data_IF_061655413353
#
_entry.id   IF_061655413353
#
_cell.length_a   1.000
_cell.length_b   1.000
_cell.length_c   1.000
_cell.angle_alpha   90.00
_cell.angle_beta   90.00
_cell.angle_gamma   90.00
#
_symmetry.space_group_name_H-M   'P 1'
#
loop_
_entity.id
_entity.type
_entity.pdbx_description
1 polymer ?
#
# COMPACT_ATOMS: atom_id res chain seq x y z
N UNK A 1 2.00 -16.68 -60.45
CA UNK A 1 1.05 -15.17 -60.79
C UNK A 1 1.17 -14.16 -60.01
N UNK A 2 2.16 -13.60 -59.91
CA UNK A 2 2.57 -12.07 -60.38
C UNK A 2 1.96 -10.83 -60.30
N UNK A 3 1.89 -9.83 -60.08
CA UNK A 3 3.05 -9.07 -60.47
C UNK A 3 2.83 -7.56 -59.03
N UNK A 4 3.82 -7.04 -58.75
CA UNK A 4 4.91 -6.24 -58.85
C UNK A 4 5.00 -4.43 -58.72
N UNK A 5 5.51 -3.91 -58.12
CA UNK A 5 6.44 -3.13 -58.69
C UNK A 5 5.67 -1.54 -58.69
N UNK A 6 5.98 -0.27 -58.04
CA UNK A 6 7.19 0.36 -58.07
C UNK A 6 6.85 1.67 -57.73
N UNK A 7 7.49 2.30 -56.60
CA UNK A 7 8.52 3.56 -56.74
C UNK A 7 8.75 4.63 -57.92
N UNK A 8 8.48 5.38 -56.93
CA UNK A 8 9.47 6.62 -57.95
C UNK A 8 9.23 7.93 -56.73
N UNK A 9 10.52 8.57 -56.19
CA UNK A 9 11.74 9.73 -56.32
C UNK A 9 10.82 10.90 -57.17
N UNK A 10 11.03 12.16 -56.29
CA UNK A 10 12.06 12.88 -56.21
C UNK A 10 11.70 13.81 -55.69
N UNK A 11 12.65 15.05 -55.05
CA UNK A 11 13.85 15.95 -55.26
C UNK A 11 13.38 17.10 -54.18
N UNK A 12 13.94 17.39 -53.53
CA UNK A 12 15.01 18.70 -53.28
C UNK A 12 14.53 19.86 -53.81
N UNK A 13 14.48 21.22 -53.08
CA UNK A 13 15.06 22.42 -53.20
C UNK A 13 15.44 23.02 -52.03
N UNK A 14 16.61 23.54 -51.28
CA UNK A 14 17.52 24.54 -50.79
C UNK A 14 16.75 26.07 -50.65
N UNK A 15 16.54 26.55 -49.69
CA UNK A 15 16.25 28.58 -49.54
C UNK A 15 17.11 28.91 -48.43
N UNK A 16 18.76 29.09 -48.84
CA UNK A 16 19.58 29.77 -47.75
C UNK A 16 18.56 31.50 -47.66
N UNK A 17 18.79 31.82 -46.40
CA UNK A 17 19.04 33.15 -46.48
C UNK A 17 19.90 33.22 -45.08
N UNK A 18 21.17 34.15 -45.54
CA UNK A 18 22.13 34.60 -44.52
C UNK A 18 21.92 35.82 -44.17
N UNK A 19 21.96 36.59 -43.11
CA UNK A 19 22.09 38.07 -42.66
C UNK A 19 22.30 38.13 -41.78
N UNK A 20 23.86 37.91 -41.23
CA UNK A 20 24.59 39.15 -41.08
C UNK A 20 24.37 40.28 -39.31
N UNK A 21 24.73 39.83 -38.12
CA UNK A 21 25.61 40.85 -37.34
C UNK A 21 25.22 42.01 -36.50
N UNK A 22 25.30 42.07 -35.26
CA UNK A 22 25.63 42.94 -34.88
C UNK A 22 26.08 42.44 -33.15
N UNK A 23 27.12 42.40 -32.96
CA UNK A 23 28.20 42.20 -31.42
C UNK A 23 28.14 43.62 -30.90
N UNK A 24 27.69 43.48 -29.55
CA UNK A 24 27.89 44.38 -28.61
C UNK A 24 28.65 44.09 -27.23
N UNK A 25 30.12 43.61 -26.91
CA UNK A 25 30.56 43.57 -25.46
C UNK A 25 30.08 44.81 -24.89
N UNK A 26 30.14 44.10 -23.72
CA UNK A 26 30.13 44.99 -22.38
C UNK A 26 30.31 44.53 -21.24
N UNK A 27 31.84 44.49 -20.85
CA UNK A 27 32.25 44.13 -20.11
C UNK A 27 31.72 44.50 -18.49
N UNK A 28 31.66 43.58 -17.51
CA UNK A 28 32.36 44.05 -16.19
C UNK A 28 31.09 43.62 -14.91
N UNK A 29 31.46 43.23 -13.96
CA UNK A 29 31.24 42.95 -12.50
C UNK A 29 30.58 41.61 -11.97
N UNK A 30 31.75 41.33 -11.87
CA UNK A 30 31.60 39.43 -10.58
C UNK A 30 30.67 40.89 -8.91
N UNK A 31 29.48 40.49 -8.80
CA UNK A 31 29.59 40.63 -7.64
C UNK A 31 28.59 39.30 -7.19
N UNK A 32 28.78 38.40 -6.52
CA UNK A 32 27.87 37.56 -5.24
C UNK A 32 27.14 38.18 -5.00
N UNK A 33 25.88 38.03 -5.59
CA UNK A 33 24.48 38.27 -4.56
C UNK A 33 23.64 36.81 -4.07
N UNK A 34 23.74 36.91 -3.01
CA UNK A 34 23.06 35.57 -2.48
C UNK A 34 21.31 36.16 -3.01
N UNK A 35 21.05 35.41 -4.26
CA UNK A 35 19.61 35.71 -4.09
C UNK A 35 18.52 35.03 -3.48
N UNK A 36 18.10 35.95 -2.21
CA UNK A 36 17.14 35.37 -1.66
C UNK A 36 15.78 35.80 -2.53
N UNK A 37 15.23 34.40 -3.50
CA UNK A 37 14.24 35.03 -4.34
C UNK A 37 12.61 34.58 -3.69
N UNK A 38 12.58 35.79 -3.39
CA UNK A 38 11.24 36.19 -3.10
C UNK A 38 10.27 35.78 -3.76
N UNK A 39 10.39 35.14 -4.59
CA UNK A 39 9.61 35.01 -5.92
C UNK A 39 8.37 34.32 -5.47
N UNK A 40 7.06 35.14 -5.72
CA UNK A 40 5.51 34.71 -5.55
C UNK A 40 5.32 33.73 -6.75
N UNK A 41 5.64 32.95 -7.11
CA UNK A 41 5.96 31.91 -8.42
C UNK A 41 5.00 30.73 -7.72
N UNK A 42 4.25 30.41 -8.83
CA UNK A 42 3.19 29.25 -8.16
C UNK A 42 4.15 27.74 -8.30
N UNK A 43 4.29 27.29 -7.19
CA UNK A 43 5.16 25.66 -6.83
C UNK A 43 4.08 24.89 -7.42
N UNK A 44 4.56 23.53 -8.10
CA UNK A 44 3.54 22.75 -8.26
C UNK A 44 4.59 21.72 -7.80
N UNK A 45 3.78 21.01 -6.34
CA UNK A 45 4.19 19.69 -5.67
C UNK A 45 3.88 18.52 -6.37
N UNK A 46 4.66 17.90 -6.87
CA UNK A 46 4.26 16.46 -7.34
C UNK A 46 4.49 15.24 -6.38
N UNK A 47 3.15 14.28 -6.44
CA UNK A 47 3.22 13.69 -5.48
C UNK A 47 2.94 11.93 -6.12
N UNK A 48 3.73 11.13 -5.97
CA UNK A 48 3.49 9.57 -6.85
C UNK A 48 3.35 8.42 -5.54
N UNK A 49 2.09 7.96 -6.19
CA UNK A 49 1.67 6.86 -4.76
C UNK A 49 1.02 5.95 -5.54
N UNK A 50 0.92 4.53 -4.87
CA UNK A 50 0.44 3.61 -4.97
C UNK A 50 -1.05 3.38 -3.98
N UNK A 51 -1.78 2.01 -4.80
CA UNK A 51 -3.05 2.04 -4.05
C UNK A 51 -3.83 3.55 -3.62
N UNK A 52 -4.05 3.46 -2.57
CA UNK A 52 -4.99 4.50 -1.82
C UNK A 52 -5.02 5.07 -0.64
N UNK A 53 -3.73 5.98 -0.81
CA UNK A 53 -3.90 7.03 0.19
C UNK A 53 -5.16 7.79 1.07
N UNK A 54 -5.79 8.30 -0.30
CA UNK A 54 -6.77 9.07 0.81
C UNK A 54 -6.81 10.24 0.80
N UNK A 55 -5.95 11.06 0.11
CA UNK A 55 -5.72 12.50 0.41
C UNK A 55 -6.34 13.37 -0.30
N UNK A 56 -7.03 12.75 -1.06
CA UNK A 56 -7.96 13.97 -1.93
C UNK A 56 -9.22 13.78 -1.97
N UNK A 57 -9.39 12.22 -1.46
CA UNK A 57 -11.03 12.12 -1.04
C UNK A 57 -11.57 12.80 0.14
N UNK A 58 -10.32 12.73 1.34
CA UNK A 58 -10.27 13.31 2.68
C UNK A 58 -10.43 15.14 2.57
N UNK A 59 -10.05 15.59 1.30
CA UNK A 59 -9.84 16.90 1.12
C UNK A 59 -8.43 17.59 1.71
N UNK A 60 -7.75 17.16 1.76
CA UNK A 60 -6.29 17.43 2.72
C UNK A 60 -5.44 18.06 1.57
N UNK A 61 -5.50 17.81 0.25
CA UNK A 61 -4.63 18.74 -0.87
C UNK A 61 -5.20 20.01 -0.80
N UNK A 62 -6.80 19.87 -0.89
CA UNK A 62 -7.41 21.60 -1.13
C UNK A 62 -7.44 22.21 0.17
N UNK A 63 -7.22 21.78 1.44
CA UNK A 63 -7.05 21.94 2.43
C UNK A 63 -5.71 22.85 2.46
N UNK A 64 -4.23 22.26 2.41
CA UNK A 64 -3.29 22.41 2.30
C UNK A 64 -3.13 23.85 1.36
N UNK A 65 -2.97 23.69 -0.13
CA UNK A 65 -3.36 25.13 -0.92
C UNK A 65 -3.79 26.33 -0.65
N UNK A 66 -5.67 25.87 0.15
CA UNK A 66 -5.66 26.70 0.62
C UNK A 66 -4.88 27.86 1.87
N UNK A 67 -3.83 26.90 2.59
CA UNK A 67 -2.97 27.30 3.25
C UNK A 67 -1.99 27.82 3.07
N UNK A 68 -1.89 27.42 2.02
CA UNK A 68 -0.47 27.84 0.96
C UNK A 68 -0.72 28.46 -0.22
N UNK A 69 -1.22 29.33 -0.95
CA UNK A 69 -2.20 29.89 -2.23
C UNK A 69 -0.99 29.68 -3.46
N UNK A 70 0.30 29.90 -2.83
CA UNK A 70 1.59 29.80 -3.94
C UNK A 70 1.86 28.26 -4.72
N UNK A 71 1.07 27.29 -3.72
CA UNK A 71 1.57 25.44 -3.92
C UNK A 71 0.04 24.68 -4.48
N UNK A 72 0.46 23.97 -5.62
CA UNK A 72 -0.60 23.40 -6.42
C UNK A 72 -0.20 22.14 -6.04
N UNK A 73 -0.80 20.84 -5.73
CA UNK A 73 -0.21 19.77 -5.34
C UNK A 73 -0.95 18.75 -6.82
N UNK A 74 -0.51 18.07 -7.05
CA UNK A 74 -0.17 17.23 -8.30
C UNK A 74 0.00 15.42 -8.24
N UNK A 75 -1.07 14.91 -8.29
CA UNK A 75 -0.84 13.26 -7.47
C UNK A 75 -1.05 12.42 -8.55
N UNK A 76 0.14 11.31 -8.89
CA UNK A 76 -0.35 10.36 -9.61
C UNK A 76 -0.52 8.84 -8.53
N UNK A 77 -1.56 8.16 -9.19
CA UNK A 77 -1.64 6.64 -8.08
C UNK A 77 -1.25 5.48 -9.31
N UNK A 78 -0.65 4.86 -8.95
CA UNK A 78 -0.43 3.60 -9.75
C UNK A 78 -1.28 2.50 -8.63
N UNK A 79 -2.35 1.63 -9.10
CA UNK A 79 -3.46 0.56 -8.32
C UNK A 79 -2.78 -0.22 -7.48
N UNK A 80 -1.59 -1.28 -8.61
CA UNK A 80 -0.62 -2.47 -7.87
C UNK A 80 0.14 -1.98 -7.28
N UNK A 81 0.89 -1.80 -6.07
CA UNK A 81 2.26 -1.38 -5.52
C UNK A 81 3.24 -2.03 -6.12
N UNK A 82 3.37 -3.54 -6.90
CA UNK A 82 4.73 -3.86 -7.26
C UNK A 82 4.99 -3.09 -8.87
N UNK A 83 4.04 -2.81 -9.61
CA UNK A 83 3.84 -2.07 -10.35
C UNK A 83 5.03 -0.68 -10.22
N UNK A 84 4.32 0.06 -9.46
CA UNK A 84 4.69 1.38 -8.63
C UNK A 84 6.26 1.13 -8.10
N UNK A 85 6.67 0.11 -7.43
CA UNK A 85 7.85 0.00 -6.79
C UNK A 85 8.93 0.05 -8.35
N UNK A 86 8.59 -1.37 -9.35
CA UNK A 86 8.91 -1.24 -10.31
C UNK A 86 9.79 -0.08 -11.00
N UNK A 87 8.42 0.89 -11.41
CA UNK A 87 8.47 1.94 -12.06
C UNK A 87 9.07 3.24 -11.00
N UNK A 88 9.04 2.72 -9.40
CA UNK A 88 9.65 4.00 -8.98
C UNK A 88 11.58 3.71 -9.41
N UNK A 89 11.84 2.02 -9.17
CA UNK A 89 13.38 1.90 -9.17
C UNK A 89 14.03 2.00 -10.25
N UNK A 90 13.33 2.09 -11.07
CA UNK A 90 13.48 2.04 -13.33
C UNK A 90 13.66 3.98 -12.66
N UNK A 91 13.00 4.60 -12.42
CA UNK A 91 13.37 6.17 -12.14
C UNK A 91 14.67 6.68 -11.27
N UNK A 92 14.63 5.82 -10.27
CA UNK A 92 15.99 6.46 -9.30
C UNK A 92 17.43 5.78 -10.45
N UNK A 93 17.44 4.77 -10.53
CA UNK A 93 18.57 4.04 -11.12
C UNK A 93 18.54 5.23 -12.53
N UNK A 94 17.34 5.55 -13.76
CA UNK A 94 17.92 6.61 -14.31
C UNK A 94 18.12 8.07 -14.29
N UNK A 95 17.73 8.41 -12.58
CA UNK A 95 18.32 9.67 -11.64
C UNK A 95 16.97 10.90 -12.35
N UNK A 96 15.97 10.70 -13.05
CA UNK A 96 14.66 11.44 -13.76
C UNK A 96 13.65 10.83 -13.55
N UNK A 97 12.51 11.81 -13.55
CA UNK A 97 11.29 11.74 -13.61
C UNK A 97 10.49 11.13 -12.75
N UNK A 98 11.00 11.99 -11.20
CA UNK A 98 10.86 11.36 -10.11
C UNK A 98 9.67 12.78 -9.34
N UNK A 99 8.66 12.12 -8.74
CA UNK A 99 8.42 13.31 -8.31
C UNK A 99 8.86 13.51 -6.99
N UNK A 100 8.25 14.71 -6.34
CA UNK A 100 8.83 15.71 -5.37
C UNK A 100 8.61 14.71 -3.92
N UNK A 101 7.37 13.63 -3.99
CA UNK A 101 7.05 13.27 -2.67
C UNK A 101 6.83 11.82 -3.43
N UNK A 102 7.29 10.53 -2.89
CA UNK A 102 6.86 9.60 -2.86
C UNK A 102 6.66 8.66 -2.08
N UNK A 103 5.27 7.66 -2.19
CA UNK A 103 5.33 6.29 -1.40
C UNK A 103 6.02 5.44 -0.94
N UNK A 104 6.44 5.13 0.00
CA UNK A 104 7.16 3.76 0.36
C UNK A 104 6.42 3.29 1.47
N UNK A 105 5.81 1.87 0.91
CA UNK A 105 5.39 0.34 1.42
C UNK A 105 6.44 0.15 2.58
N UNK A 106 5.57 -0.24 3.71
CA UNK A 106 6.22 -1.00 5.02
C UNK A 106 7.56 -1.99 4.38
N UNK A 107 6.81 -2.80 3.37
CA UNK A 107 7.74 -4.25 3.17
C UNK A 107 8.82 -3.27 2.62
N UNK A 108 9.35 -2.58 1.75
CA UNK A 108 10.00 -1.58 1.06
C UNK A 108 11.15 -0.74 2.14
N UNK A 109 10.27 -0.15 3.15
CA UNK A 109 10.94 0.39 4.00
C UNK A 109 12.78 0.28 4.28
N UNK A 110 12.45 -1.20 4.63
CA UNK A 110 14.28 -2.19 4.60
C UNK A 110 15.19 -1.49 3.66
N UNK A 111 14.81 -1.79 2.44
CA UNK A 111 15.64 -1.36 1.07
C UNK A 111 15.79 0.52 0.92
N UNK A 112 14.99 1.08 1.12
CA UNK A 112 15.07 2.73 0.99
C UNK A 112 16.61 2.67 1.93
N UNK A 113 16.15 2.36 3.26
CA UNK A 113 16.97 2.45 4.67
C UNK A 113 18.23 1.76 4.37
N UNK A 114 18.27 1.22 3.93
CA UNK A 114 19.79 -0.16 4.23
C UNK A 114 20.55 0.24 2.93
N UNK A 115 19.50 0.24 1.42
CA UNK A 115 20.73 0.17 0.20
C UNK A 115 20.07 1.21 -0.65
N UNK A 116 19.60 2.27 -0.05
CA UNK A 116 19.32 3.51 -1.02
C UNK A 116 18.73 4.91 0.04
N UNK A 117 19.67 4.65 0.93
CA UNK A 117 19.34 6.20 1.87
C UNK A 117 20.20 7.66 0.67
N UNK A 118 21.23 7.00 -0.32
CA UNK A 118 21.88 7.99 -0.72
C UNK A 118 20.41 8.28 -2.60
N UNK A 119 19.25 7.66 -2.18
CA UNK A 119 18.71 8.40 -2.98
C UNK A 119 17.48 9.38 -2.65
N UNK A 120 17.84 9.29 -1.50
CA UNK A 120 16.25 9.98 -0.49
C UNK A 120 17.09 10.88 0.21
N UNK A 121 16.78 11.97 0.60
CA UNK A 121 16.49 13.40 1.25
C UNK A 121 16.58 12.96 2.79
N UNK A 122 17.60 13.13 3.54
CA UNK A 122 18.08 13.28 5.09
C UNK A 122 16.30 14.69 5.57
N UNK A 123 15.69 13.95 5.80
CA UNK A 123 14.07 14.87 6.47
C UNK A 123 14.72 15.72 7.86
N UNK A 124 16.06 15.35 8.43
CA UNK A 124 16.48 15.73 9.48
C UNK A 124 16.91 17.31 9.22
N UNK A 125 17.45 17.45 7.71
CA UNK A 125 17.95 18.90 7.28
C UNK A 125 16.74 20.06 7.38
N UNK A 126 15.61 19.41 7.34
CA UNK A 126 14.47 20.41 7.35
C UNK A 126 13.69 20.33 8.67
N UNK A 127 14.14 19.68 9.95
CA UNK A 127 13.38 19.78 11.11
C UNK A 127 12.78 17.96 11.49
N UNK A 128 12.82 17.51 10.59
CA UNK A 128 12.08 16.00 10.92
C UNK A 128 12.41 15.41 12.49
N UNK A 129 13.83 15.92 12.79
CA UNK A 129 14.04 15.34 14.26
C UNK A 129 13.18 15.95 15.13
N UNK A 130 12.33 16.48 15.09
CA UNK A 130 11.56 17.20 16.23
C UNK A 130 9.82 16.72 16.48
N UNK A 131 9.66 15.84 15.09
CA UNK A 131 8.34 15.06 14.74
C UNK A 131 8.72 14.02 15.49
N UNK A 132 10.12 13.12 15.85
CA UNK A 132 10.17 12.08 16.64
C UNK A 132 8.94 11.18 17.02
N UNK A 133 8.75 12.11 18.39
CA UNK A 133 7.80 11.65 19.38
C UNK A 133 6.24 11.53 19.23
N UNK A 134 6.07 11.93 17.83
CA UNK A 134 4.64 11.66 17.06
C UNK A 134 4.34 10.55 16.35
N UNK A 135 5.25 9.74 16.67
CA UNK A 135 5.21 8.68 15.61
C UNK A 135 5.65 7.13 16.87
N UNK A 136 4.91 5.95 16.87
CA UNK A 136 5.46 5.04 17.46
C UNK A 136 7.09 4.83 17.21
N UNK A 137 7.65 4.13 18.08
CA UNK A 137 9.16 4.50 18.31
C UNK A 137 9.54 2.85 17.09
N UNK A 138 8.52 2.17 16.89
CA UNK A 138 9.10 1.21 15.88
C UNK A 138 9.00 1.61 14.05
N UNK A 139 7.90 2.75 14.14
CA UNK A 139 7.59 3.02 12.81
C UNK A 139 8.52 4.00 12.49
N UNK A 140 9.01 4.59 13.36
CA UNK A 140 10.36 5.82 13.28
C UNK A 140 11.41 5.62 13.01
N UNK A 141 11.70 4.31 13.57
CA UNK A 141 13.09 3.35 13.58
C UNK A 141 13.08 2.63 11.86
N UNK A 142 11.94 2.22 11.97
CA UNK A 142 11.73 1.37 10.09
C UNK A 142 12.31 2.41 9.05
N UNK A 143 11.84 3.91 9.67
CA UNK A 143 11.87 4.84 8.39
C UNK A 143 13.60 5.46 9.08
N UNK A 144 13.86 5.05 10.01
CA UNK A 144 15.60 5.43 10.09
C UNK A 144 16.42 4.76 9.42
N UNK A 145 17.67 5.43 8.36
CA UNK A 145 18.96 5.11 7.42
C UNK A 145 19.98 4.58 8.87
N UNK A 146 20.89 3.67 8.35
CA UNK A 146 21.79 3.12 9.36
C UNK A 146 22.74 4.27 10.11
N UNK A 147 23.11 5.52 9.45
CA UNK A 147 23.65 6.50 9.58
C UNK A 147 22.47 7.52 10.44
N UNK A 148 21.30 7.19 10.72
CA UNK A 148 20.40 7.99 11.62
C UNK A 148 19.72 9.15 10.70
N UNK A 149 19.88 8.82 9.05
CA UNK A 149 19.16 9.93 8.10
C UNK A 149 17.61 9.34 8.46
N UNK A 150 16.39 9.81 8.95
CA UNK A 150 15.16 9.66 8.65
C UNK A 150 15.00 10.12 7.11
N UNK A 151 14.49 9.28 6.70
CA UNK A 151 14.37 8.86 4.99
C UNK A 151 12.59 9.17 4.83
N UNK A 152 11.38 8.76 5.88
CA UNK A 152 10.62 8.94 5.55
C UNK A 152 9.95 9.28 6.92
N UNK A 153 8.26 9.77 6.46
CA UNK A 153 7.68 10.16 8.13
C UNK A 153 6.41 9.48 7.78
N UNK A 154 5.62 8.33 8.32
CA UNK A 154 4.86 7.33 8.37
C UNK A 154 3.52 8.14 8.51
N UNK A 155 2.43 7.19 7.38
CA UNK A 155 1.35 7.79 6.80
C UNK A 155 0.16 7.11 7.65
N UNK A 156 0.40 5.69 7.68
CA UNK A 156 -0.38 4.58 8.51
C UNK A 156 0.33 3.51 8.71
N UNK A 157 -0.65 2.79 9.85
CA UNK A 157 -0.41 1.41 10.21
C UNK A 157 -1.76 0.42 9.65
N UNK A 158 -1.58 -0.75 9.35
CA UNK A 158 -2.78 -1.71 8.80
C UNK A 158 -2.47 -2.50 10.19
N UNK A 159 -3.43 -2.30 10.58
CA UNK A 159 -3.87 -3.15 11.85
C UNK A 159 -5.18 -3.95 11.29
N UNK A 160 -5.22 -5.11 11.66
CA UNK A 160 -5.86 -6.33 11.08
C UNK A 160 -7.24 -6.48 11.68
N UNK A 161 -8.30 -7.14 10.61
CA UNK A 161 -9.62 -7.37 10.75
C UNK A 161 -10.42 -8.31 9.81
N UNK A 162 -11.20 -8.78 9.94
CA UNK A 162 -12.19 -9.76 8.64
C UNK A 162 -13.57 -8.66 8.64
N UNK A 163 -13.20 -8.02 7.28
CA UNK A 163 -14.78 -7.75 7.08
C UNK A 163 -15.87 -8.50 5.96
N UNK A 164 -17.23 -8.33 6.23
CA UNK A 164 -17.79 -9.50 5.90
C UNK A 164 -19.06 -8.67 5.07
N UNK A 165 -19.63 -9.69 4.59
CA UNK A 165 -21.19 -9.26 4.20
C UNK A 165 -21.92 -10.19 5.00
N UNK A 166 -22.98 -8.96 5.31
CA UNK A 166 -23.92 -9.58 6.31
C UNK A 166 -25.39 -10.15 5.87
N UNK A 167 -25.73 -9.51 4.47
CA UNK A 167 -26.22 -10.04 3.88
C UNK A 167 -25.99 -11.44 3.33
N UNK A 168 -24.99 -11.98 2.60
CA UNK A 168 -24.89 -12.68 2.48
C UNK A 168 -24.90 -14.03 3.20
N UNK A 169 -24.10 -13.54 4.63
CA UNK A 169 -24.08 -14.93 5.76
C UNK A 169 -25.04 -14.97 6.38
N UNK A 170 -26.14 -14.08 6.08
CA UNK A 170 -28.03 -14.37 6.01
C UNK A 170 -28.43 -15.05 5.19
N UNK A 171 -28.22 -14.72 4.09
CA UNK A 171 -28.91 -15.67 3.12
C UNK A 171 -28.25 -17.15 3.57
N UNK A 172 -27.11 -17.93 3.68
CA UNK A 172 -26.53 -18.74 4.05
C UNK A 172 -27.02 -19.73 5.32
N UNK A 173 -27.88 -18.71 6.00
CA UNK A 173 -28.28 -18.94 7.07
C UNK A 173 -26.64 -18.80 8.16
N UNK A 174 -25.90 -18.11 8.40
CA UNK A 174 -24.95 -18.29 9.36
C UNK A 174 -25.02 -16.45 9.94
N UNK A 175 -24.55 -16.99 11.35
CA UNK A 175 -24.64 -15.66 12.12
C UNK A 175 -24.03 -14.17 11.54
N UNK A 176 -24.63 -13.12 11.80
CA UNK A 176 -24.14 -11.64 11.22
C UNK A 176 -23.72 -10.83 12.15
N UNK A 177 -24.19 -10.62 13.55
CA UNK A 177 -23.24 -10.71 14.78
C UNK A 177 -22.02 -11.00 14.78
N UNK A 178 -20.99 -9.33 14.81
CA UNK A 178 -19.91 -9.52 14.79
C UNK A 178 -19.11 -9.79 16.02
N UNK A 179 -19.31 -10.13 17.12
CA UNK A 179 -18.71 -10.73 18.33
C UNK A 179 -19.38 -12.64 17.88
N UNK A 180 -20.21 -12.82 17.75
CA UNK A 180 -20.61 -13.82 17.57
C UNK A 180 -19.29 -14.83 16.66
N UNK A 181 -19.24 -13.91 15.22
CA UNK A 181 -18.56 -14.14 14.52
C UNK A 181 -16.81 -14.83 14.92
N UNK A 182 -16.61 -13.65 15.64
CA UNK A 182 -15.14 -13.62 16.39
C UNK A 182 -14.91 -14.70 17.21
N UNK A 183 -16.30 -15.25 17.84
CA UNK A 183 -16.06 -16.31 18.63
C UNK A 183 -16.09 -17.32 17.78
N UNK A 184 -17.31 -17.56 16.74
CA UNK A 184 -16.86 -18.93 15.74
C UNK A 184 -15.81 -19.08 15.07
N UNK A 185 -15.13 -17.85 14.81
CA UNK A 185 -13.93 -17.97 13.74
C UNK A 185 -13.07 -17.65 14.85
N UNK A 186 -12.37 -18.01 16.37
CA UNK A 186 -11.62 -17.51 17.08
C UNK A 186 -9.94 -18.20 16.18
N UNK A 187 -10.43 -19.08 15.60
CA UNK A 187 -8.65 -19.55 14.91
C UNK A 187 -9.05 -19.88 13.86
N UNK A 188 -8.17 -20.08 12.72
CA UNK A 188 -8.08 -19.96 11.41
C UNK A 188 -8.64 -21.50 11.04
N UNK A 189 -8.79 -22.32 12.01
CA UNK A 189 -9.63 -23.99 11.66
C UNK A 189 -11.02 -23.40 11.92
N UNK A 190 -11.41 -22.47 12.61
CA UNK A 190 -12.82 -22.12 13.05
C UNK A 190 -13.21 -21.37 11.78
N UNK A 191 -12.34 -20.69 11.43
CA UNK A 191 -12.59 -19.96 10.04
C UNK A 191 -13.11 -20.73 8.44
N UNK A 192 -12.44 -21.40 8.68
CA UNK A 192 -12.27 -22.63 7.34
C UNK A 192 -13.53 -23.66 7.69
N UNK A 193 -13.61 -23.92 8.58
CA UNK A 193 -14.83 -24.63 8.59
C UNK A 193 -16.21 -24.07 8.93
N UNK A 194 -16.18 -22.67 9.17
CA UNK A 194 -17.13 -21.71 9.14
C UNK A 194 -17.49 -21.43 7.35
N UNK A 195 -16.34 -21.57 6.53
CA UNK A 195 -16.44 -21.63 4.94
C UNK A 195 -17.01 -22.68 4.47
N UNK A 196 -16.54 -24.06 5.12
CA UNK A 196 -17.21 -24.91 4.39
C UNK A 196 -19.00 -24.92 4.66
N UNK A 197 -19.27 -24.43 5.58
CA UNK A 197 -20.49 -24.60 5.92
C UNK A 197 -21.43 -23.51 4.82
N UNK A 198 -20.36 -22.17 4.69
CA UNK A 198 -20.83 -21.22 4.29
C UNK A 198 -21.07 -21.60 2.51
N UNK A 199 -20.09 -22.35 1.87
CA UNK A 199 -19.86 -22.99 0.83
C UNK A 199 -21.48 -23.81 0.39
N UNK A 200 -21.71 -24.72 1.23
CA UNK A 200 -22.51 -25.51 1.28
C UNK A 200 -23.81 -24.56 1.17
N UNK A 201 -23.98 -23.50 1.37
CA UNK A 201 -25.28 -22.68 1.22
C UNK A 201 -25.30 -21.83 0.98
N UNK A 202 -24.17 -21.30 0.10
CA UNK A 202 -24.08 -20.12 -0.32
C UNK A 202 -24.68 -19.60 -1.23
N UNK A 203 -25.19 -18.19 -1.29
CA UNK A 203 -26.19 -17.33 -2.44
C UNK A 203 -25.11 -17.42 -4.08
N UNK A 204 -25.75 -18.11 -4.70
CA UNK A 204 -25.64 -18.23 -6.17
C UNK A 204 -24.26 -18.73 -6.38
N UNK A 205 -23.21 -18.18 -6.64
CA UNK A 205 -22.21 -18.15 -6.95
C UNK A 205 -20.73 -17.80 -6.04
N UNK A 206 -21.19 -17.26 -4.73
CA UNK A 206 -20.20 -16.34 -3.84
C UNK A 206 -19.68 -17.59 -3.15
N UNK A 207 -18.56 -17.09 -2.80
CA UNK A 207 -17.45 -17.65 -2.45
C UNK A 207 -16.95 -17.27 -1.19
N UNK A 208 -16.55 -17.76 -0.16
CA UNK A 208 -16.09 -17.68 1.19
C UNK A 208 -14.94 -16.57 1.24
N UNK A 209 -14.22 -16.75 0.67
CA UNK A 209 -12.96 -15.02 0.48
C UNK A 209 -12.60 -15.13 -0.78
N UNK A 210 -12.13 -14.03 -1.03
CA UNK A 210 -12.03 -13.40 -1.99
C UNK A 210 -10.61 -14.21 -3.13
N UNK A 211 -9.60 -14.40 -2.04
CA UNK A 211 -8.30 -15.17 -2.69
C UNK A 211 -7.47 -16.03 -1.59
N UNK A 212 -6.78 -16.97 -2.15
CA UNK A 212 -5.93 -17.38 -0.95
C UNK A 212 -4.83 -17.01 -0.60
N UNK A 213 -4.58 -16.12 -1.62
CA UNK A 213 -3.09 -15.16 -1.18
C UNK A 213 -3.60 -13.82 -0.57
N UNK A 214 -4.69 -13.55 -0.24
CA UNK A 214 -4.86 -12.61 0.80
C UNK A 214 -4.81 -13.40 2.71
N UNK A 215 -5.30 -14.82 1.99
CA UNK A 215 -5.61 -15.31 3.71
C UNK A 215 -4.26 -15.54 4.37
N UNK A 216 -3.25 -15.80 3.45
CA UNK A 216 -2.27 -16.00 3.38
C UNK A 216 -1.19 -15.02 4.34
N UNK A 217 -1.81 -13.40 3.27
CA UNK A 217 -0.68 -12.20 4.00
C UNK A 217 -1.95 -11.90 4.91
N UNK A 218 -2.67 -12.21 5.68
CA UNK A 218 -2.96 -11.70 6.85
C UNK A 218 -2.51 -12.57 7.81
N UNK A 219 -2.52 -13.66 7.57
CA UNK A 219 -1.98 -14.80 8.45
C UNK A 219 -0.53 -14.48 8.76
N UNK A 220 0.26 -14.15 7.95
CA UNK A 220 1.19 -13.82 7.96
C UNK A 220 1.49 -12.04 8.72
N UNK A 221 0.77 -11.20 8.51
CA UNK A 221 0.91 -10.30 8.99
C UNK A 221 0.50 -10.26 10.94
N UNK A 222 0.06 -11.49 11.39
CA UNK A 222 0.34 -11.72 12.66
C UNK A 222 1.78 -12.06 13.57
N UNK A 223 2.25 -12.62 12.33
CA UNK A 223 4.33 -12.88 12.89
C UNK A 223 4.56 -11.53 13.24
N UNK A 224 5.54 -12.03 14.11
CA UNK A 224 7.11 -10.64 14.50
C UNK A 224 7.55 -11.18 13.67
N UNK A 225 8.42 -12.75 13.36
CA UNK A 225 9.27 -12.95 12.51
C UNK A 225 8.53 -13.52 11.28
N UNK A 226 8.75 -13.01 10.13
CA UNK A 226 8.11 -13.86 8.78
C UNK A 226 9.08 -14.29 8.31
N UNK A 227 9.52 -13.52 6.99
CA UNK A 227 10.80 -13.72 5.89
C UNK A 227 12.38 -13.88 6.83
N UNK A 228 12.01 -12.95 7.89
CA UNK A 228 13.42 -12.90 8.50
C UNK A 228 13.42 -13.11 10.08
N UNK A 229 14.42 -13.30 10.66
CA UNK A 229 14.89 -13.95 11.99
C UNK A 229 14.86 -12.45 12.66
N UNK A 230 14.72 -12.40 14.19
CA UNK A 230 14.97 -10.68 14.94
C UNK A 230 16.59 -10.22 14.31
N UNK A 231 17.55 -11.59 14.59
CA UNK A 231 19.08 -11.55 14.24
C UNK A 231 19.17 -11.38 12.71
N UNK A 232 18.15 -10.94 11.59
CA UNK A 232 18.69 -11.02 10.54
C UNK A 232 18.28 -11.60 9.32
N UNK A 233 18.27 -13.10 9.76
CA UNK A 233 18.64 -14.22 9.00
C UNK A 233 17.49 -14.45 8.31
N UNK A 234 17.94 -14.73 6.80
CA UNK A 234 16.53 -15.69 6.20
C UNK A 234 16.26 -17.16 6.68
N UNK A 235 14.92 -16.51 7.06
CA UNK A 235 14.06 -17.87 7.59
C UNK A 235 12.96 -18.22 6.67
N UNK A 236 12.32 -17.86 5.73
CA UNK A 236 11.00 -17.78 4.80
C UNK A 236 10.64 -19.07 4.69
N UNK A 237 11.14 -20.55 4.18
CA UNK A 237 10.76 -21.62 3.84
C UNK A 237 11.19 -22.79 5.14
N UNK A 238 11.98 -22.23 6.49
CA UNK A 238 11.45 -22.93 7.53
C UNK A 238 11.10 -22.50 8.90
N UNK A 239 10.47 -21.13 8.57
CA UNK A 239 9.17 -20.55 9.42
C UNK A 239 8.13 -21.08 9.36
N UNK A 240 7.85 -22.11 10.52
CA UNK A 240 6.72 -22.60 11.04
C UNK A 240 5.23 -21.66 10.45
N UNK A 241 5.17 -20.78 11.05
CA UNK A 241 4.14 -19.82 11.07
C UNK A 241 3.74 -19.79 9.54
N UNK A 242 4.92 -19.47 8.94
CA UNK A 242 4.86 -19.34 7.35
C UNK A 242 4.44 -20.37 6.51
N UNK A 243 5.18 -21.85 6.57
CA UNK A 243 4.50 -22.97 6.43
C UNK A 243 3.18 -23.52 6.59
N UNK A 244 2.40 -23.32 7.98
CA UNK A 244 1.34 -23.44 8.33
C UNK A 244 -0.11 -22.39 7.65
N UNK A 245 0.95 -20.91 7.85
CA UNK A 245 0.01 -20.08 6.44
C UNK A 245 -0.42 -20.52 5.38
N UNK A 246 0.86 -21.30 4.59
CA UNK A 246 0.88 -21.70 3.22
C UNK A 246 -0.10 -22.79 3.01
N UNK A 247 -0.12 -23.89 4.18
CA UNK A 247 -1.14 -24.80 4.36
C UNK A 247 -2.27 -24.68 4.24
N UNK A 248 -2.68 -23.53 5.36
CA UNK A 248 -4.41 -23.25 5.29
C UNK A 248 -4.38 -22.68 3.95
N UNK A 249 -3.85 -21.88 3.21
CA UNK A 249 -4.18 -21.12 2.03
C UNK A 249 -4.51 -22.17 1.25
N UNK A 250 -3.56 -23.72 0.81
CA UNK A 250 -3.68 -24.56 0.21
C UNK A 250 -5.62 -25.43 0.60
N UNK A 251 -5.14 -25.75 1.56
CA UNK A 251 -6.69 -26.04 2.52
C UNK A 251 -7.94 -25.18 1.79
N UNK A 252 -7.73 -23.95 1.64
CA UNK A 252 -8.59 -23.16 1.18
C UNK A 252 -9.20 -23.63 -0.09
N UNK A 253 -7.97 -23.33 -0.60
CA UNK A 253 -8.28 -23.58 -2.07
C UNK A 253 -8.65 -25.01 -2.70
N UNK A 254 -8.08 -25.43 -1.85
CA UNK A 254 -8.67 -26.94 -2.48
C UNK A 254 -10.08 -27.79 -1.82
N UNK A 255 -10.55 -26.96 -0.66
CA UNK A 255 -11.65 -26.88 -0.41
C UNK A 255 -12.73 -26.29 -1.20
N UNK A 256 -12.18 -25.41 -2.04
CA UNK A 256 -13.23 -24.44 -2.98
C UNK A 256 -13.84 -23.30 -2.53
N UNK A 257 -13.11 -22.54 -1.37
CA UNK A 257 -13.55 -21.48 -0.63
C UNK A 257 -13.15 -20.26 -1.09
N UNK A 258 -12.03 -20.06 -1.92
CA UNK A 258 -12.52 -19.34 -2.49
C UNK A 258 -13.03 -18.43 -3.84
N UNK A 259 -12.97 -17.34 -4.22
CA UNK A 259 -13.18 -16.63 -5.35
C UNK A 259 -12.56 -16.59 -6.48
N UNK A 260 -11.13 -16.80 -6.54
CA UNK A 260 -10.19 -17.26 -6.87
C UNK A 260 -9.66 -15.88 -8.09
N UNK A 261 -10.13 -14.67 -7.28
CA UNK A 261 -9.76 -13.78 -7.71
C UNK A 261 -8.39 -12.90 -7.95
N UNK A 262 -8.06 -12.28 -9.18
CA UNK A 262 -6.40 -12.13 -9.20
C UNK A 262 -6.96 -10.61 -7.82
N UNK A 263 -6.08 -10.48 -6.58
CA UNK A 263 -6.44 -9.25 -6.52
C UNK A 263 -5.50 -7.95 -7.05
N UNK A 264 -6.37 -6.85 -6.66
CA UNK A 264 -6.39 -5.29 -7.66
C UNK A 264 -6.66 -5.37 -9.40
N UNK A 265 -6.72 -6.57 -10.06
CA UNK A 265 -7.57 -6.72 -11.01
C UNK A 265 -8.85 -6.17 -11.01
N UNK A 266 -9.09 -5.55 -12.37
CA UNK A 266 -11.05 -5.39 -12.60
C UNK A 266 -11.62 -6.36 -12.05
N UNK A 267 -11.65 -7.13 -12.24
CA UNK A 267 -12.28 -8.15 -11.66
C UNK A 267 -12.47 -8.42 -10.39
N UNK A 268 -11.65 -8.23 -9.42
CA UNK A 268 -11.24 -8.64 -8.09
C UNK A 268 -12.16 -6.75 -7.92
N UNK A 269 -12.09 -5.42 -7.94
CA UNK A 269 -12.62 -4.56 -7.78
C UNK A 269 -14.55 -5.27 -8.50
N UNK A 270 -14.32 -5.68 -9.38
CA UNK A 270 -16.38 -5.47 -9.28
C UNK A 270 -16.55 -6.48 -8.72
N UNK A 271 -16.05 -7.26 -7.90
CA UNK A 271 -16.14 -8.28 -7.04
C UNK A 271 -17.34 -7.79 -5.97
N UNK A 272 -16.66 -6.91 -4.88
CA UNK A 272 -17.21 -6.35 -4.10
C UNK A 272 -18.54 -5.72 -4.46
N UNK A 273 -19.35 -5.01 -5.47
CA UNK A 273 -19.75 -4.71 -5.46
C UNK A 273 -21.09 -6.01 -5.71
N UNK A 274 -20.99 -7.16 -6.69
CA UNK A 274 -21.12 -7.99 -6.98
C UNK A 274 -21.74 -9.13 -5.84
N UNK A 275 -20.56 -8.85 -4.89
CA UNK A 275 -20.81 -10.22 -3.47
C UNK A 275 -20.34 -11.45 -4.09
N UNK A 276 -19.16 -11.59 -4.66
CA UNK A 276 -18.54 -12.78 -5.35
C UNK A 276 -17.98 -13.35 -4.18
N UNK A 277 -17.73 -12.90 -3.20
CA UNK A 277 -17.21 -13.37 -2.06
C UNK A 277 -17.94 -12.77 -0.38
N UNK A 278 -17.92 -13.73 0.68
CA UNK A 278 -18.87 -13.31 1.98
C UNK A 278 -17.21 -12.68 2.41
N UNK A 279 -16.12 -13.05 2.94
CA UNK A 279 -15.41 -12.27 3.79
C UNK A 279 -14.63 -11.66 2.78
N UNK A 280 -13.16 -10.92 3.38
CA UNK A 280 -12.01 -10.36 3.38
C UNK A 280 -11.32 -10.06 4.29
N UNK A 281 -10.09 -10.35 4.63
CA UNK A 281 -9.02 -9.94 4.90
C UNK A 281 -9.25 -8.45 5.15
N UNK A 282 -9.12 -7.34 6.26
CA UNK A 282 -9.96 -6.05 6.52
C UNK A 282 -8.43 -5.68 7.18
N UNK A 283 -7.19 -5.34 6.55
CA UNK A 283 -6.11 -3.98 6.97
C UNK A 283 -7.43 -2.94 6.87
N UNK A 284 -7.09 -2.00 7.96
CA UNK A 284 -7.94 -0.38 8.53
C UNK A 284 -7.77 -0.01 7.11
N UNK A 285 -6.86 0.34 6.17
CA UNK A 285 -6.80 1.14 5.04
C UNK A 285 -8.15 0.26 3.75
N UNK A 286 -8.30 -1.27 3.76
CA UNK A 286 -9.27 -1.72 3.33
C UNK A 286 -10.61 -1.02 3.34
N UNK A 287 -11.01 -0.60 4.12
CA UNK A 287 -12.07 0.21 4.45
C UNK A 287 -12.45 1.50 3.34
N UNK A 288 -11.65 2.15 2.75
CA UNK A 288 -11.97 3.07 1.97
C UNK A 288 -11.90 2.41 0.49
N UNK A 289 -11.71 1.07 0.37
CA UNK A 289 -11.24 0.40 -1.19
C UNK A 289 -12.64 -0.11 -1.05
N UNK A 290 -12.88 -1.15 -0.26
CA UNK A 290 -14.07 -1.75 -0.27
C UNK A 290 -15.47 -0.15 -0.29
N UNK A 291 -15.37 0.96 0.55
CA UNK A 291 -16.25 1.67 -0.12
C UNK A 291 -16.22 2.24 -1.24
N UNK A 292 -14.88 2.31 -2.13
CA UNK A 292 -14.91 2.92 -3.36
C UNK A 292 -15.34 2.14 -4.54
N UNK A 293 -15.06 0.43 -4.29
CA UNK A 293 -15.25 -0.54 -5.05
C UNK A 293 -16.85 -1.26 -4.91
N UNK A 294 -17.40 -1.32 -3.82
CA UNK A 294 -18.71 -1.67 -3.66
C UNK A 294 -19.86 -0.52 -3.92
N UNK A 295 -19.35 0.81 -3.83
CA UNK A 295 -20.38 1.40 -3.66
C UNK A 295 -21.42 2.09 -3.38
N UNK A 296 -22.60 2.97 -3.55
CA UNK A 296 -23.78 2.37 -2.89
C UNK A 296 -24.65 0.82 -2.58
N UNK A 297 -24.26 0.02 -3.75
CA UNK A 297 -24.64 -0.90 -3.74
C UNK A 297 -24.23 -1.92 -2.48
N UNK A 298 -23.16 -1.75 -1.70
CA UNK A 298 -22.81 -1.91 -0.29
C UNK A 298 -22.97 -1.77 0.82
N UNK A 299 -23.56 0.04 0.73
CA UNK A 299 -24.12 0.39 2.02
C UNK A 299 -24.41 -0.19 2.95
N UNK A 300 -24.45 -0.37 4.24
CA UNK A 300 -25.09 -1.57 4.77
C UNK A 300 -24.84 -2.98 5.45
N UNK A 301 -24.19 -3.48 4.06
CA UNK A 301 -24.22 -4.66 3.78
C UNK A 301 -22.92 -5.47 3.96
N UNK A 302 -22.03 -4.26 4.88
CA UNK A 302 -20.81 -4.80 5.33
C UNK A 302 -20.40 -4.89 6.63
N UNK A 303 -19.72 -5.55 7.42
CA UNK A 303 -19.69 -5.26 8.71
C UNK A 303 -18.30 -5.96 9.18
N UNK A 304 -17.47 -5.57 10.15
CA UNK A 304 -15.91 -5.88 10.59
C UNK A 304 -16.07 -6.60 12.22
N UNK A 305 -15.25 -7.60 11.99
CA UNK A 305 -15.22 -8.53 13.16
C UNK A 305 -13.98 -8.93 13.67
N UNK A 306 -13.15 -9.14 14.91
CA UNK A 306 -12.45 -9.56 14.91
C UNK A 306 -11.55 -10.57 14.16
N UNK A 307 -10.13 -10.15 13.77
CA UNK A 307 -9.41 -11.26 13.29
C UNK A 307 -9.72 -12.85 13.59
N UNK A 308 -9.40 -14.03 12.88
CA UNK A 308 -8.56 -15.52 13.65
C UNK A 308 -7.30 -15.46 14.05
N UNK A 309 -7.40 -15.90 15.42
CA UNK A 309 -5.88 -16.48 15.58
C UNK A 309 -5.15 -15.22 16.39
N UNK A 310 -5.82 -13.81 17.14
CA UNK A 310 -5.27 -12.67 17.21
C UNK A 310 -5.00 -11.48 16.14
N UNK A 311 -3.96 -10.65 16.40
CA UNK A 311 -4.10 -9.51 16.01
C UNK A 311 -2.83 -9.27 14.91
N UNK A 312 -3.01 -8.41 14.09
CA UNK A 312 -1.41 -8.49 13.05
C UNK A 312 -1.34 -7.44 12.53
N UNK A 313 -0.38 -6.84 11.24
CA UNK A 313 -0.53 -5.43 10.84
C UNK A 313 -0.15 -5.94 9.42
N UNK A 314 -1.12 -5.87 8.53
CA UNK A 314 -0.65 -5.67 6.90
C UNK A 314 -0.79 -4.11 6.44
N UNK A 315 0.70 -3.88 6.20
CA UNK A 315 0.57 -2.85 4.84
C UNK A 315 1.14 -1.36 6.39
N UNK A 316 0.69 -0.49 5.17
CA UNK A 316 1.37 0.97 6.52
C UNK A 316 2.40 0.89 5.22
N UNK A 317 2.32 2.78 5.60
CA UNK A 317 3.26 3.77 4.33
C UNK A 317 4.01 4.56 4.81
N UNK A 318 5.08 5.37 3.77
CA UNK A 318 6.19 6.39 4.22
C UNK A 318 5.59 7.17 3.28
N UNK A 319 5.94 8.57 3.51
CA UNK A 319 5.72 9.79 2.38
C UNK A 319 7.54 10.28 2.48
N UNK A 320 8.38 9.91 1.68
CA UNK A 320 9.68 10.22 1.10
C UNK A 320 9.58 11.54 0.13
N UNK A 321 10.91 11.75 0.04
CA UNK A 321 11.40 13.10 -0.67
C UNK A 321 13.00 12.20 -1.45
N UNK A 322 12.65 12.50 -2.42
CA UNK A 322 14.19 11.88 -3.28
C UNK A 322 15.08 13.12 -3.39
N UNK A 323 16.24 12.58 -3.68
CA UNK A 323 17.58 13.51 -3.47
C UNK A 323 17.49 14.30 -5.30
N UNK A 324 16.92 13.61 -5.98
CA UNK A 324 16.37 14.28 -7.34
C UNK A 324 15.20 15.27 -7.48
N UNK A 325 14.60 15.46 -6.51
CA UNK A 325 13.17 16.14 -6.37
C UNK A 325 13.53 17.33 -6.75
N UNK A 326 12.80 18.39 -6.94
CA UNK A 326 12.84 19.78 -7.46
C UNK A 326 12.50 20.61 -6.58
N UNK A 327 11.32 20.84 -5.70
CA UNK A 327 10.89 21.17 -4.60
C UNK A 327 10.71 20.19 -3.22
N UNK A 328 12.36 20.62 -2.95
CA UNK A 328 12.82 19.37 -1.73
C UNK A 328 12.33 19.97 -0.56
N UNK A 329 12.17 21.12 -0.18
CA UNK A 329 11.65 22.14 0.92
C UNK A 329 9.50 21.84 1.01
N UNK A 330 9.22 22.49 0.37
CA UNK A 330 7.90 21.97 -0.14
C UNK A 330 7.41 20.74 -0.37
N UNK A 331 8.26 19.84 -0.78
CA UNK A 331 7.93 18.40 -0.15
C UNK A 331 8.18 18.07 0.79
N UNK A 332 9.06 18.64 1.45
CA UNK A 332 8.94 18.20 3.30
C UNK A 332 7.81 18.55 4.06
N UNK A 333 7.90 20.20 3.64
CA UNK A 333 6.81 20.58 4.52
C UNK A 333 4.71 20.32 3.94
N UNK A 334 4.95 19.50 2.82
CA UNK A 334 3.80 19.17 2.57
C UNK A 334 3.57 17.98 3.25
N UNK A 335 4.49 16.56 3.04
CA UNK A 335 4.59 15.60 4.08
C UNK A 335 4.46 15.80 5.56
N UNK A 336 5.05 16.73 6.31
CA UNK A 336 5.23 16.95 7.03
C UNK A 336 3.77 17.53 8.04
N UNK A 337 2.51 18.15 7.10
CA UNK A 337 1.23 18.63 7.07
C UNK A 337 0.56 17.40 7.19
N UNK A 338 0.76 16.84 5.78
CA UNK A 338 -0.08 15.59 5.58
C UNK A 338 -0.09 14.17 6.96
N UNK A 339 1.03 13.85 7.40
CA UNK A 339 1.83 13.26 8.19
C UNK A 339 1.36 13.31 10.06
N UNK A 340 0.44 15.06 9.87
CA UNK A 340 0.58 15.50 11.11
C UNK A 340 -0.52 14.52 11.95
N UNK A 341 -0.45 14.66 13.40
CA UNK A 341 -1.38 13.85 13.99
C UNK A 341 -3.42 14.69 13.39
N UNK A 342 -3.96 15.78 13.21
CA UNK A 342 -4.65 16.24 12.76
C UNK A 342 -5.27 15.62 11.16
N UNK A 343 -4.65 16.28 10.48
CA UNK A 343 -4.64 15.05 9.46
C UNK A 343 -4.90 13.57 9.58
N UNK A 344 -4.13 12.92 9.95
CA UNK A 344 -4.20 11.50 10.16
C UNK A 344 -5.45 11.04 10.68
N UNK A 345 -5.53 11.73 11.80
CA UNK A 345 -7.01 11.56 12.04
C UNK A 345 -8.53 11.84 11.13
N UNK A 346 -8.26 13.06 10.37
CA UNK A 346 -9.08 13.56 9.09
C UNK A 346 -9.33 12.36 8.09
N UNK A 347 -8.22 12.04 7.88
CA UNK A 347 -7.81 10.61 7.19
C UNK A 347 -8.55 9.44 7.78
N UNK A 348 -8.27 9.01 8.35
CA UNK A 348 -8.78 7.97 9.44
C UNK A 348 -10.15 7.77 9.18
N UNK A 349 -11.13 8.88 10.07
CA UNK A 349 -12.59 9.33 9.78
C UNK A 349 -13.12 9.55 8.43
N UNK A 350 -12.60 9.62 7.57
CA UNK A 350 -13.43 9.53 6.01
C UNK A 350 -12.52 8.37 5.33
N UNK A 351 -11.86 8.08 5.45
CA UNK A 351 -11.74 7.07 4.49
C UNK A 351 -10.75 5.60 5.17
N UNK A 352 -10.56 6.09 6.62
CA UNK A 352 -9.98 4.33 7.07
C UNK A 352 -8.41 4.38 7.25
N UNK A 353 -7.93 4.76 6.62
CA UNK A 353 -6.33 4.85 7.07
C UNK A 353 -5.69 5.10 8.66
N UNK A 354 -5.59 4.17 8.91
CA UNK A 354 -5.72 3.67 10.61
C UNK A 354 -3.86 4.72 11.23
N UNK A 355 -4.60 5.63 11.63
CA UNK A 355 -3.05 6.15 12.32
C UNK A 355 -1.74 5.81 12.69
N UNK A 356 -0.92 6.30 12.18
CA UNK A 356 0.16 6.05 12.50
C UNK A 356 1.29 6.86 14.05
N UNK A 357 0.68 7.94 13.54
CA UNK A 357 0.59 9.38 14.79
C UNK A 357 -0.01 8.78 16.07
N UNK A 358 0.98 8.32 17.56
CA UNK A 358 0.46 8.64 18.98
C UNK A 358 -0.77 9.48 18.85
N UNK A 359 -0.65 10.83 18.64
CA UNK A 359 -1.17 11.48 18.92
C UNK A 359 -2.74 11.56 18.09
N UNK A 360 -2.98 10.99 17.13
CA UNK A 360 -4.20 10.56 16.18
C UNK A 360 -5.00 9.61 16.83
N UNK A 361 -4.33 8.47 17.13
CA UNK A 361 -4.88 7.37 17.99
C UNK A 361 -5.96 7.36 18.63
N UNK A 362 -5.81 7.89 19.91
CA UNK A 362 -6.31 8.43 20.92
C UNK A 362 -7.94 9.21 20.50
N UNK A 363 -7.80 9.88 19.62
CA UNK A 363 -8.43 10.60 19.10
C UNK A 363 -9.55 9.84 18.54
N UNK A 364 -9.14 8.75 17.41
CA UNK A 364 -9.88 8.03 16.70
C UNK A 364 -10.83 7.23 17.38
N UNK A 365 -10.75 6.66 18.51
CA UNK A 365 -10.94 5.62 19.37
C UNK A 365 -12.59 5.43 19.18
N UNK A 366 -13.52 6.78 19.40
CA UNK A 366 -14.73 6.70 19.36
C UNK A 366 -15.62 6.61 17.75
N UNK A 367 -14.15 6.59 16.55
CA UNK A 367 -15.10 6.49 15.22
C UNK A 367 -15.66 5.28 15.20
N UNK A 368 -17.06 5.45 14.66
CA UNK A 368 -17.94 4.44 13.75
C UNK A 368 -18.04 4.68 12.43
N UNK A 369 -18.11 3.88 11.79
CA UNK A 369 -18.39 3.57 10.21
C UNK A 369 -20.29 3.35 9.68
N UNK A 370 -21.10 3.86 9.44
CA UNK A 370 -22.18 3.94 8.94
C UNK A 370 -22.03 2.56 7.75
N UNK A 371 -21.00 2.41 7.15
CA UNK A 371 -21.15 1.68 5.88
C UNK A 371 -20.93 0.16 6.41
N UNK A 372 -20.18 0.29 7.29
CA UNK A 372 -20.27 -1.31 8.07
C UNK A 372 -20.82 -1.42 9.04
N UNK A 373 -22.20 -1.22 9.17
CA UNK A 373 -23.36 -1.61 10.22
C UNK A 373 -23.14 -0.47 11.39
N UNK A 374 -22.43 0.42 11.30
CA UNK A 374 -22.14 1.41 12.59
C UNK A 374 -20.84 0.76 13.51
N UNK A 375 -19.98 -0.47 12.93
CA UNK A 375 -18.54 -1.06 13.30
C UNK A 375 -18.04 -0.08 14.18
N UNK A 376 -18.06 -0.02 15.73
CA UNK A 376 -16.75 0.37 16.29
C UNK A 376 -15.30 0.91 15.64
N UNK A 377 -15.04 1.27 14.18
CA UNK A 377 -14.18 1.11 13.66
C UNK A 377 -12.61 1.60 14.29
N UNK A 378 -12.98 2.87 15.13
CA UNK A 378 -11.58 3.04 15.83
C UNK A 378 -11.02 1.99 17.15
N UNK A 379 -12.10 1.62 17.69
CA UNK A 379 -12.18 0.83 18.83
C UNK A 379 -11.80 -1.03 18.03
N UNK A 380 -12.17 -1.05 17.03
CA UNK A 380 -11.91 -2.69 16.39
C UNK A 380 -9.89 -2.26 15.89
N UNK A 381 -9.66 -1.37 15.28
CA UNK A 381 -8.63 -1.46 14.63
C UNK A 381 -7.41 -0.80 15.69
N UNK A 382 -8.00 0.37 16.91
CA UNK A 382 -7.10 0.27 17.82
C UNK A 382 -6.65 -0.64 18.71
N UNK A 383 -7.54 -1.40 19.17
CA UNK A 383 -7.34 -2.44 19.88
C UNK A 383 -6.45 -3.46 18.70
N UNK A 384 -6.97 -3.99 17.88
CA UNK A 384 -5.83 -4.74 16.78
C UNK A 384 -4.35 -4.12 16.76
N UNK A 385 -4.06 -2.98 16.56
CA UNK A 385 -2.95 -2.35 16.54
C UNK A 385 -1.71 -2.57 18.03
N UNK A 386 -3.05 -2.36 18.76
CA UNK A 386 -2.08 -2.10 20.21
C UNK A 386 -1.35 -3.73 20.93
N UNK A 387 -2.19 -4.91 19.95
CA UNK A 387 -1.61 -6.25 20.23
C UNK A 387 -0.66 -6.54 18.70
N UNK A 388 -0.75 -5.95 17.77
CA UNK A 388 -0.10 -6.24 16.78
C UNK A 388 1.27 -6.76 17.18
N UNK A 389 1.79 -7.85 16.63
CA UNK A 389 3.66 -7.78 17.20
C UNK A 389 4.22 -6.68 16.36
N UNK A 390 5.33 -6.09 17.30
CA UNK A 390 6.53 -5.47 15.79
C UNK A 390 7.08 -5.94 15.22
N UNK A 391 7.23 -6.24 14.02
CA UNK A 391 7.26 -6.84 12.80
C UNK A 391 8.64 -6.84 12.68
N UNK A 392 9.57 -7.75 12.59
CA UNK A 392 10.84 -8.14 11.92
C UNK A 392 11.15 -7.36 10.67
N UNK A 393 11.18 -6.19 9.68
CA UNK A 393 11.44 -6.09 8.58
C UNK A 393 12.80 -6.21 7.95
N UNK A 394 12.36 -6.56 6.38
CA UNK A 394 13.76 -7.71 6.02
C UNK A 394 13.57 -6.75 4.34
N UNK A 395 15.00 -6.65 3.97
CA UNK A 395 15.12 -6.48 2.64
C UNK A 395 14.58 -6.75 1.15
N UNK A 396 13.93 -8.02 1.53
CA UNK A 396 13.47 -8.38 0.40
C UNK A 396 11.91 -8.82 0.70
N UNK A 397 10.77 -8.40 1.92
CA UNK A 397 10.30 -9.17 2.70
C UNK A 397 9.02 -8.98 1.56
N UNK A 398 8.84 -7.96 0.61
CA UNK A 398 7.09 -8.03 -0.16
C UNK A 398 7.88 -8.55 -1.36
N UNK A 399 9.29 -8.48 -1.78
CA UNK A 399 9.51 -9.92 -3.02
C UNK A 399 9.24 -10.77 -2.43
N UNK A 400 9.63 -11.64 -1.95
CA UNK A 400 9.27 -13.41 -0.68
C UNK A 400 7.70 -13.28 -0.99
N UNK A 401 7.40 -12.50 -0.15
CA UNK A 401 5.43 -12.48 0.14
C UNK A 401 4.83 -12.81 -1.78
N UNK A 402 5.38 -11.32 -2.71
CA UNK A 402 4.82 -11.93 -4.16
C UNK A 402 5.15 -13.08 -4.79
N UNK A 403 6.20 -13.82 -4.46
CA UNK A 403 7.03 -15.21 -4.97
C UNK A 403 5.79 -16.09 -4.00
N UNK A 404 5.43 -16.09 -3.14
CA UNK A 404 5.03 -17.11 -2.71
C UNK A 404 3.17 -17.13 -2.79
N UNK A 405 2.79 -15.38 -2.94
CA UNK A 405 1.14 -15.24 -2.97
C UNK A 405 0.74 -15.63 -4.66
N UNK A 406 1.85 -15.51 -5.87
CA UNK A 406 1.57 -15.80 -6.95
C UNK A 406 1.50 -17.61 -7.60
N UNK A 407 2.64 -18.25 -6.59
CA UNK A 407 2.38 -19.80 -6.38
C UNK A 407 1.23 -20.09 -5.72
N UNK A 408 0.70 -19.63 -4.89
CA UNK A 408 -0.83 -19.88 -3.99
C UNK A 408 -2.06 -19.59 -5.27
N UNK A 409 -1.59 -18.35 -6.16
CA UNK A 409 -2.58 -17.80 -7.53
C UNK A 409 -2.21 -19.30 -8.20
N UNK A 410 -1.44 -20.10 -8.24
CA UNK A 410 -1.27 -21.00 -9.08
C UNK A 410 -1.65 -21.94 -8.57
N UNK A 411 -2.08 -22.38 -7.61
CA UNK A 411 -2.88 -23.90 -6.90
C UNK A 411 -4.62 -23.26 -7.27
N UNK A 412 -4.55 -21.97 -6.58
CA UNK A 412 -6.77 -21.95 -6.70
C UNK A 412 -6.73 -21.83 -8.46
N UNK A 413 -6.21 -20.90 -8.84
CA UNK A 413 -6.89 -20.60 -10.24
C UNK A 413 -6.52 -22.05 -11.52
N UNK A 414 -5.14 -22.62 -11.57
CA UNK A 414 -4.70 -23.06 -12.33
C UNK A 414 -4.80 -24.85 -11.89
N UNK A 415 -5.12 -25.04 -10.72
CA UNK A 415 -4.91 -26.63 -9.90
C UNK A 415 -3.42 -26.93 -10.24
N UNK A 416 -2.60 -26.53 -9.81
CA UNK A 416 -1.21 -26.48 -9.74
C UNK A 416 -1.25 -27.27 -8.64
N UNK A 417 -0.25 -28.35 -8.77
CA UNK A 417 0.43 -29.38 -7.15
C UNK A 417 0.65 -28.22 -6.34
N UNK A 418 0.79 -28.02 -4.94
CA UNK A 418 0.97 -27.20 -4.09
C UNK A 418 2.22 -27.42 -3.77
N UNK A 419 3.26 -28.61 -3.95
CA UNK A 419 4.60 -29.17 -3.79
C UNK A 419 5.21 -28.57 -5.17
N UNK A 420 4.95 -28.68 -6.07
CA UNK A 420 5.35 -27.88 -7.50
C UNK A 420 5.33 -26.30 -6.96
N UNK A 421 3.95 -25.95 -6.59
CA UNK A 421 3.80 -24.02 -6.46
C UNK A 421 5.04 -23.84 -5.72
N UNK A 422 4.92 -24.27 -4.47
CA UNK A 422 6.19 -24.25 -3.81
C UNK A 422 7.81 -24.06 -3.74
N UNK A 423 7.62 -25.14 -5.22
CA UNK A 423 9.15 -25.18 -5.57
C UNK A 423 9.42 -24.13 -6.57
N UNK A 424 8.47 -23.48 -7.36
CA UNK A 424 8.43 -22.26 -8.35
C UNK A 424 8.36 -21.15 -7.32
N UNK A 425 7.51 -20.58 -6.04
CA UNK A 425 8.50 -19.97 -5.29
C UNK A 425 9.46 -19.58 -5.02
N UNK A 426 9.87 -21.14 -4.29
CA UNK A 426 11.41 -21.21 -3.92
C UNK A 426 12.35 -20.74 -5.14
N UNK A 427 12.40 -21.51 -6.04
CA UNK A 427 13.28 -20.70 -7.53
C UNK A 427 13.15 -19.39 -7.71
N UNK A 428 11.68 -18.71 -7.71
CA UNK A 428 11.66 -17.15 -7.51
C UNK A 428 12.29 -16.25 -6.77
N UNK A 429 11.90 -16.85 -5.57
CA UNK A 429 12.77 -16.27 -4.43
C UNK A 429 14.02 -15.94 -4.33
N UNK A 430 14.69 -17.46 -4.49
CA UNK A 430 16.17 -17.84 -4.96
C UNK A 430 16.69 -16.42 -6.42
N UNK A 431 16.27 -16.63 -7.21
CA UNK A 431 16.26 -15.13 -8.10
C UNK A 431 16.77 -14.19 -7.56
N UNK A 432 15.22 -13.38 -6.90
CA UNK A 432 15.49 -12.50 -6.11
C UNK A 432 16.44 -12.09 -5.38
N UNK A 433 16.73 -12.90 -4.38
CA UNK A 433 17.96 -12.99 -4.02
C UNK A 433 19.34 -12.45 -4.40
N UNK A 434 19.38 -13.40 -5.73
CA UNK A 434 20.53 -13.34 -5.99
C UNK A 434 21.51 -14.36 -6.34
#
# INVERSE_FOLDING_TARGET
MSTARAARRAVARLGAVVLTGALLAACGGSSDADSADGGNGKITVTVDLFGSFGYKEAGLYAEYEKLHPNVTIKQTDTEDEADYWKSLQTRLAGGGGLADVQGIEVGRIATVTQQQSDKFEDLKKYGAESLKGQFAEAKWAAATGRSGEVLGLGTDVGPEAMCYRTDLLKKAGLPTDREELAQRWSSWDGYLELGKKYKAKAPGKSAWLDSVGSLYSIMIGQQKERYYSASGELIWDENPALLEAWDRSVEAAESGLSAELDQWSPQWNQAFAAGSFATIPCPAWMLGYIKGQAGDAGQGKWDIAKLPGGAGNWGGSYLAVPRAAEHKKEAYELIKWLTAPEQQEKLFRKVGNFPSSTGAIDKVADTTDPYFSNAPIGRIFGDAAKAAPVQVLGLHDQSIAQQITNALSEVERKGTDPDKAWENASKGVANTLG
#
